data_IF_142858547210
#
_entry.id   IF_142858547210
#
_cell.length_a   1.000
_cell.length_b   1.000
_cell.length_c   1.000
_cell.angle_alpha   90.00
_cell.angle_beta   90.00
_cell.angle_gamma   90.00
#
_symmetry.space_group_name_H-M   'P 1'
#
loop_
_entity.id
_entity.type
_entity.pdbx_description
1 polymer ?
#
# COMPACT_ATOMS: atom_id res chain seq x y z
N UNK A 1 19.04 5.18 -14.07
CA UNK A 1 17.56 5.42 -13.39
C UNK A 1 17.06 4.59 -13.07
N UNK A 2 16.68 3.90 -12.00
CA UNK A 2 16.14 2.55 -11.75
C UNK A 2 14.87 3.42 -10.99
N UNK A 3 13.94 3.19 -11.74
CA UNK A 3 12.34 3.23 -10.69
C UNK A 3 11.77 1.39 -11.15
N UNK A 4 12.87 1.50 -9.72
CA UNK A 4 12.25 0.27 -9.03
C UNK A 4 11.58 0.00 -8.35
N UNK A 5 9.85 -0.27 -9.44
CA UNK A 5 8.94 -1.19 -8.67
C UNK A 5 8.76 -2.15 -8.47
N UNK A 6 9.47 -2.04 -6.85
CA UNK A 6 9.30 -3.34 -6.01
C UNK A 6 8.19 -3.70 -5.93
N UNK A 7 8.23 -5.34 -5.39
CA UNK A 7 6.68 -5.57 -4.75
C UNK A 7 6.38 -4.61 -3.75
N UNK A 8 4.94 -4.28 -4.36
CA UNK A 8 3.94 -3.47 -3.10
C UNK A 8 4.03 -3.91 -1.35
N UNK A 9 4.08 -3.37 -0.38
CA UNK A 9 4.10 -3.61 0.88
C UNK A 9 2.96 -2.70 1.37
N UNK A 10 1.82 -3.14 2.28
CA UNK A 10 0.96 -2.81 1.95
C UNK A 10 0.32 -3.19 3.86
N UNK A 11 -0.10 -1.86 4.42
CA UNK A 11 -0.60 -2.43 6.30
C UNK A 11 -1.68 -3.64 5.77
N UNK A 12 -1.69 -4.73 6.74
CA UNK A 12 -2.98 -5.60 6.71
C UNK A 12 -3.00 -6.40 8.25
N UNK A 13 -4.11 -7.16 8.64
CA UNK A 13 -4.10 -8.07 9.67
C UNK A 13 -3.97 -9.50 9.31
N UNK A 14 -3.32 -10.03 9.65
CA UNK A 14 -3.61 -11.60 10.21
C UNK A 14 -4.13 -11.53 11.65
N UNK A 15 -4.70 -12.75 12.11
CA UNK A 15 -5.22 -13.01 13.52
C UNK A 15 -5.18 -11.99 14.58
N UNK A 16 -5.47 -10.78 13.92
CA UNK A 16 -5.95 -9.10 14.95
C UNK A 16 -4.68 -8.47 14.99
N UNK A 17 -3.69 -9.33 14.19
CA UNK A 17 -2.50 -8.30 15.01
C UNK A 17 -2.33 -7.56 13.50
N UNK A 18 -1.98 -5.50 13.29
CA UNK A 18 -1.56 -5.29 12.60
C UNK A 18 -0.04 -5.55 12.14
N UNK A 19 0.30 -5.93 10.92
CA UNK A 19 1.48 -6.80 9.99
C UNK A 19 1.15 -6.03 8.82
N UNK A 20 2.61 -6.06 7.87
CA UNK A 20 2.58 -5.80 6.67
C UNK A 20 3.02 -6.77 6.33
N UNK A 21 2.03 -6.96 4.98
CA UNK A 21 2.19 -7.98 3.98
C UNK A 21 2.19 -7.74 2.84
N UNK A 22 2.70 -8.37 1.71
CA UNK A 22 2.75 -8.01 0.75
C UNK A 22 1.83 -8.53 -0.40
N UNK A 23 1.87 -8.96 -1.63
CA UNK A 23 1.29 -9.82 -2.55
C UNK A 23 2.01 -11.09 -3.44
N UNK A 24 1.30 -11.99 -2.94
CA UNK A 24 2.53 -13.04 -3.89
C UNK A 24 2.40 -13.45 -5.05
N UNK A 25 1.51 -12.77 -5.87
CA UNK A 25 1.57 -12.73 -6.80
C UNK A 25 2.82 -11.79 -7.61
N UNK A 26 2.53 -10.79 -7.31
CA UNK A 26 3.66 -9.55 -7.73
C UNK A 26 5.25 -9.87 -7.18
N UNK A 27 5.03 -10.86 -5.84
CA UNK A 27 6.56 -11.23 -5.39
C UNK A 27 6.82 -12.55 -6.56
N UNK A 28 6.10 -13.21 -7.02
CA UNK A 28 6.21 -14.30 -7.86
C UNK A 28 6.90 -13.94 -9.40
N UNK A 29 5.46 -12.60 -9.73
CA UNK A 29 6.37 -12.06 -11.21
C UNK A 29 7.86 -11.19 -11.08
N UNK A 30 8.16 -10.44 -9.79
CA UNK A 30 9.04 -9.89 -9.57
C UNK A 30 10.52 -10.91 -9.69
N UNK A 31 10.17 -11.70 -8.82
CA UNK A 31 11.47 -12.97 -8.58
C UNK A 31 11.30 -13.96 -10.22
N UNK A 32 10.48 -13.74 -10.98
CA UNK A 32 10.83 -14.27 -12.53
C UNK A 32 10.32 -16.28 -12.09
N UNK A 33 9.88 -16.19 -11.29
CA UNK A 33 9.86 -17.61 -10.28
C UNK A 33 9.38 -18.93 -12.02
N UNK A 34 10.06 -19.64 -12.49
CA UNK A 34 9.70 -20.63 -13.86
C UNK A 34 8.37 -21.37 -13.65
N UNK A 35 7.56 -21.49 -12.85
CA UNK A 35 6.40 -22.54 -12.13
C UNK A 35 5.12 -21.30 -12.27
N UNK A 36 4.32 -22.27 -13.03
CA UNK A 36 3.46 -21.46 -13.00
C UNK A 36 2.92 -20.88 -11.57
N UNK A 37 2.57 -19.94 -10.97
CA UNK A 37 1.82 -18.98 -9.68
C UNK A 37 1.37 -20.44 -8.96
N UNK A 38 0.23 -20.98 -9.25
CA UNK A 38 -0.46 -21.69 -8.36
C UNK A 38 -0.02 -23.14 -7.39
N UNK A 39 1.08 -23.42 -8.69
CA UNK A 39 1.57 -24.57 -8.19
C UNK A 39 2.93 -23.99 -7.54
N UNK A 40 3.42 -22.82 -8.01
CA UNK A 40 4.33 -21.97 -7.06
C UNK A 40 4.33 -22.24 -5.49
N UNK A 41 2.68 -21.28 -5.58
CA UNK A 41 2.56 -20.92 -3.58
C UNK A 41 2.25 -22.38 -3.31
N UNK A 42 1.14 -22.89 -3.82
CA UNK A 42 1.11 -24.21 -3.63
C UNK A 42 2.15 -25.16 -2.39
N UNK A 43 3.28 -25.60 -3.58
CA UNK A 43 4.48 -26.01 -3.23
C UNK A 43 5.21 -25.08 -2.32
N UNK A 44 5.46 -24.20 -2.34
CA UNK A 44 6.17 -23.10 -1.70
C UNK A 44 5.77 -23.59 -0.16
N UNK A 45 3.96 -23.19 0.19
CA UNK A 45 3.27 -23.57 1.54
C UNK A 45 3.68 -24.53 1.99
N UNK A 46 3.72 -26.03 0.94
CA UNK A 46 3.83 -27.10 1.68
C UNK A 46 5.13 -27.65 2.13
N UNK A 47 6.37 -27.23 1.18
CA UNK A 47 7.65 -27.60 1.77
C UNK A 47 8.20 -26.71 2.97
N UNK A 48 7.83 -25.67 2.85
CA UNK A 48 8.32 -24.77 4.49
C UNK A 48 7.34 -24.64 5.51
N UNK A 49 6.19 -25.58 5.63
CA UNK A 49 5.41 -25.64 6.52
C UNK A 49 4.42 -24.00 6.98
N UNK A 50 4.22 -23.15 5.73
CA UNK A 50 3.81 -22.06 6.28
C UNK A 50 2.03 -22.46 6.59
N UNK A 51 2.01 -21.49 7.81
CA UNK A 51 0.47 -21.85 7.73
C UNK A 51 -0.51 -20.55 7.55
N UNK A 52 -1.88 -20.97 7.27
CA UNK A 52 -2.77 -20.17 7.01
C UNK A 52 -3.41 -19.45 8.10
N UNK A 53 -3.94 -18.05 7.87
CA UNK A 53 -4.16 -17.13 8.59
C UNK A 53 -2.59 -17.00 10.34
N UNK A 54 -1.59 -17.16 9.76
CA UNK A 54 -0.17 -16.47 10.84
C UNK A 54 0.99 -16.02 9.54
N UNK A 55 0.79 -16.88 8.12
CA UNK A 55 2.14 -16.30 7.66
C UNK A 55 1.22 -16.03 6.21
N UNK A 56 0.38 -16.63 5.96
CA UNK A 56 -0.80 -15.99 4.56
C UNK A 56 -2.01 -15.83 4.94
N UNK A 57 -3.24 -15.13 4.20
CA UNK A 57 -4.32 -15.14 3.88
C UNK A 57 -4.54 -15.04 2.31
N UNK A 58 -5.99 -16.21 2.07
CA UNK A 58 -6.04 -15.77 1.01
C UNK A 58 -7.51 -15.01 0.63
N UNK A 59 -7.27 -13.93 -0.54
CA UNK A 59 -8.07 -12.88 -1.00
C UNK A 59 -8.85 -13.75 -1.68
N UNK A 60 -10.25 -13.73 -2.24
CA UNK A 60 -10.70 -14.54 -3.24
C UNK A 60 -11.16 -12.79 -4.22
N UNK A 61 -10.86 -12.93 -5.14
CA UNK A 61 -11.18 -11.85 -6.31
C UNK A 61 -12.38 -12.31 -7.31
N UNK A 62 -13.67 -11.51 -7.00
CA UNK A 62 -14.82 -11.80 -7.86
C UNK A 62 -13.92 -11.46 -9.20
N UNK A 63 -14.47 -12.21 -9.85
CA UNK A 63 -13.90 -12.02 -11.68
C UNK A 63 -15.85 -12.59 -12.68
N UNK A 64 -15.86 -11.69 -13.41
CA UNK A 64 -16.78 -11.69 -14.49
C UNK A 64 -16.57 -13.78 -14.87
N UNK A 65 -15.90 -14.33 -14.31
CA UNK A 65 -16.07 -15.72 -14.44
C UNK A 65 -15.43 -16.46 -13.33
N UNK A 66 -14.20 -17.40 -13.76
CA UNK A 66 -14.65 -18.41 -12.28
C UNK A 66 -12.95 -17.41 -11.66
N UNK A 67 -13.30 -17.35 -9.85
CA UNK A 67 -13.06 -16.43 -9.02
C UNK A 67 -11.55 -16.87 -9.04
N UNK A 68 -10.71 -15.63 -8.60
CA UNK A 68 -9.00 -15.85 -8.51
C UNK A 68 -9.04 -15.85 -7.18
N UNK A 69 -7.87 -16.83 -6.51
CA UNK A 69 -7.02 -16.79 -5.00
C UNK A 69 -6.41 -16.02 -5.55
N UNK A 70 -6.10 -14.71 -4.65
CA UNK A 70 -4.47 -13.95 -4.53
C UNK A 70 -4.03 -14.37 -2.96
N UNK A 71 -3.09 -14.53 -2.86
CA UNK A 71 -2.75 -14.92 -1.64
C UNK A 71 -1.79 -13.64 -0.66
N UNK A 72 -2.03 -12.89 0.31
CA UNK A 72 -1.38 -11.80 0.67
C UNK A 72 -0.51 -12.70 2.02
N UNK A 73 0.95 -12.40 1.90
CA UNK A 73 1.54 -13.35 2.66
C UNK A 73 2.55 -12.25 3.69
N UNK A 74 3.01 -12.47 4.61
CA UNK A 74 4.10 -11.48 5.64
C UNK A 74 5.25 -11.63 4.67
N UNK A 75 5.67 -10.17 5.49
CA UNK A 75 7.24 -9.70 4.64
C UNK A 75 7.94 -11.25 5.20
N UNK A 76 8.00 -11.85 6.27
CA UNK A 76 8.66 -13.15 7.13
C UNK A 76 8.83 -14.29 5.69
N UNK A 77 7.19 -14.66 5.31
CA UNK A 77 7.44 -15.65 4.44
C UNK A 77 8.25 -14.96 3.26
N UNK A 78 7.68 -14.04 2.65
CA UNK A 78 8.26 -12.84 1.56
C UNK A 78 9.70 -13.04 1.28
N UNK A 79 10.56 -12.98 2.51
CA UNK A 79 11.83 -13.00 2.67
C UNK A 79 12.38 -14.50 2.50
N UNK A 80 11.68 -15.64 2.98
CA UNK A 80 12.03 -16.38 2.75
C UNK A 80 11.89 -16.67 1.49
N UNK A 81 10.34 -17.63 0.80
CA UNK A 81 10.50 -17.22 -0.62
C UNK A 81 11.64 -16.76 -1.27
N UNK A 82 12.22 -15.26 -1.58
CA UNK A 82 12.95 -14.77 -2.01
C UNK A 82 14.25 -15.64 -1.77
N UNK A 83 14.97 -16.06 -0.88
CA UNK A 83 15.96 -17.05 -0.39
C UNK A 83 15.95 -17.98 -1.54
N UNK A 84 14.80 -18.66 -1.34
CA UNK A 84 14.64 -20.24 -2.13
C UNK A 84 15.04 -20.15 -3.27
N UNK A 85 14.16 -18.53 -4.12
CA UNK A 85 14.39 -19.06 -5.84
C UNK A 85 15.85 -18.11 -6.04
N UNK A 86 17.11 -18.03 -5.25
CA UNK A 86 18.61 -18.55 -5.71
C UNK A 86 18.63 -17.22 -6.34
N UNK A 87 18.07 -16.27 -7.10
CA UNK A 87 18.30 -15.53 -7.63
C UNK A 87 18.93 -14.09 -7.34
N UNK A 88 19.42 -12.79 -8.18
CA UNK A 88 19.53 -11.62 -8.11
C UNK A 88 18.72 -10.89 -7.14
N UNK A 89 17.03 -11.08 -7.95
CA UNK A 89 16.17 -10.38 -7.98
C UNK A 89 15.59 -10.85 -6.11
N UNK A 90 15.97 -12.11 -6.40
CA UNK A 90 15.11 -12.37 -4.70
C UNK A 90 16.02 -12.34 -3.96
N UNK A 91 17.72 -11.42 -4.31
CA UNK A 91 18.84 -10.72 -3.31
C UNK A 91 18.30 -9.19 -2.67
N UNK A 92 17.72 -8.71 -3.65
CA UNK A 92 17.16 -7.67 -3.93
C UNK A 92 15.68 -7.45 -2.79
N UNK A 93 14.57 -8.47 -3.28
CA UNK A 93 13.56 -8.39 -2.74
C UNK A 93 13.74 -8.54 -1.06
N UNK A 94 14.73 -9.42 -0.87
CA UNK A 94 15.50 -9.76 0.34
C UNK A 94 15.88 -8.51 1.01
N UNK A 95 16.42 -7.81 0.87
CA UNK A 95 17.21 -6.55 1.38
C UNK A 95 16.20 -5.05 1.60
N UNK A 96 15.29 -5.16 0.26
CA UNK A 96 14.24 -4.87 0.77
C UNK A 96 13.04 -4.82 1.29
N UNK A 97 12.88 -6.03 1.48
CA UNK A 97 11.82 -6.58 3.33
C UNK A 97 12.06 -5.97 4.32
N UNK A 98 13.60 -6.53 4.62
CA UNK A 98 14.49 -5.79 5.73
C UNK A 98 14.81 -4.38 6.04
N UNK A 99 14.63 -3.45 4.87
CA UNK A 99 14.21 -2.19 4.98
C UNK A 99 13.35 -1.41 5.22
N UNK A 100 11.88 -2.61 4.41
CA UNK A 100 10.48 -1.80 5.02
C UNK A 100 10.65 -2.00 6.89
N UNK A 101 11.10 -3.62 7.01
CA UNK A 101 10.34 -3.83 8.52
C UNK A 101 11.31 -2.62 9.73
N UNK A 102 13.12 -2.72 9.19
CA UNK A 102 13.70 -1.32 10.03
C UNK A 102 12.74 0.12 10.34
N UNK A 103 12.65 0.78 8.89
CA UNK A 103 11.39 1.86 8.51
C UNK A 103 10.27 1.57 9.84
N UNK A 104 9.47 0.29 9.64
CA UNK A 104 8.60 0.76 10.35
C UNK A 104 8.57 0.48 11.91
N UNK A 105 9.77 -0.33 12.19
CA UNK A 105 10.68 0.14 13.68
C UNK A 105 11.21 1.46 13.84
N UNK A 106 11.94 2.02 13.05
CA UNK A 106 12.16 3.50 13.30
C UNK A 106 11.38 4.48 13.76
N UNK A 107 10.35 4.63 12.46
CA UNK A 107 9.26 5.53 12.84
C UNK A 107 8.66 5.35 14.29
N UNK A 108 8.82 6.44 15.36
CA UNK A 108 8.51 6.42 16.37
C UNK A 108 6.73 7.25 16.03
N UNK A 109 6.17 6.06 16.89
CA UNK A 109 4.57 5.99 16.77
C UNK A 109 4.38 7.55 16.86
N UNK A 110 3.63 8.15 16.14
CA UNK A 110 3.20 9.13 15.96
C UNK A 110 1.57 9.28 16.60
N UNK A 111 1.88 8.46 18.03
CA UNK A 111 1.04 9.26 19.22
C UNK A 111 0.47 10.17 18.94
N UNK A 112 -0.99 10.77 18.34
CA UNK A 112 -1.86 11.41 18.34
C UNK A 112 -1.04 13.02 18.67
N UNK A 113 -1.78 13.64 17.46
CA UNK A 113 -1.27 14.84 17.39
C UNK A 113 -3.00 15.44 16.23
N UNK A 114 -3.75 15.84 17.54
CA UNK A 114 -5.30 16.51 17.70
C UNK A 114 -4.80 16.87 15.66
N UNK A 115 -5.72 16.80 14.75
CA UNK A 115 -5.77 17.66 13.81
C UNK A 115 -6.46 19.11 13.96
N UNK A 116 -5.37 19.89 14.34
CA UNK A 116 -6.64 21.49 14.22
C UNK A 116 -6.66 21.70 12.68
N UNK A 117 -8.22 21.73 12.67
CA UNK A 117 -8.56 22.17 11.48
C UNK A 117 -8.38 23.19 11.21
N UNK A 118 -7.82 23.75 10.09
CA UNK A 118 -7.76 25.18 9.37
C UNK A 118 -8.73 25.97 9.74
N UNK A 119 -8.98 26.93 10.45
CA UNK A 119 -9.98 28.13 10.56
C UNK A 119 -10.29 28.27 9.40
N UNK A 120 -11.26 28.43 8.79
CA UNK A 120 -11.76 29.28 7.64
C UNK A 120 -12.10 30.75 8.06
N UNK A 121 -10.71 31.17 7.30
CA UNK A 121 -10.94 32.79 7.42
C UNK A 121 -11.99 33.11 6.52
N UNK A 122 -13.08 33.08 6.94
CA UNK A 122 -14.05 34.35 5.98
C UNK A 122 -13.55 34.77 5.00
N UNK A 123 -13.34 35.20 3.56
CA UNK A 123 -13.18 36.24 2.82
C UNK A 123 -14.14 37.30 3.06
N UNK A 124 -13.63 37.97 3.17
CA UNK A 124 -14.23 39.59 3.51
C UNK A 124 -15.27 39.93 1.90
N UNK A 125 -16.20 40.04 2.25
CA UNK A 125 -17.15 40.09 1.10
C UNK A 125 -17.03 41.47 1.03
N UNK A 126 -16.38 41.72 -0.81
CA UNK A 126 -16.52 43.35 -1.61
C UNK A 126 -17.69 43.90 -1.28
N UNK A 127 -17.69 44.93 -0.71
CA UNK A 127 -18.75 45.80 -0.72
C UNK A 127 -18.91 46.15 -2.35
N UNK A 128 -20.07 46.36 -3.09
CA UNK A 128 -19.85 46.87 -3.97
C UNK A 128 -20.62 48.45 -3.80
N UNK A 129 -19.63 48.70 -4.64
CA UNK A 129 -20.05 50.34 -5.09
C UNK A 129 -21.07 50.37 -5.92
N UNK A 130 -22.71 50.48 -5.40
CA UNK A 130 -23.51 51.09 -6.17
C UNK A 130 -22.92 52.67 -6.47
N UNK A 131 -22.57 52.77 -7.28
CA UNK A 131 -22.53 54.63 -8.02
C UNK A 131 -24.13 55.13 -8.81
N UNK A 132 -25.08 55.55 -7.97
CA UNK A 132 -26.19 56.32 -8.22
C UNK A 132 -25.55 57.66 -8.64
N UNK A 133 -25.95 57.86 -9.86
CA UNK A 133 -25.78 58.50 -10.92
C UNK A 133 -26.89 59.32 -10.29
N UNK A 134 -26.76 60.76 -9.57
CA UNK A 134 -27.56 61.66 -9.75
C UNK A 134 -27.87 62.82 -10.61
N UNK A 135 -29.14 62.50 -11.64
CA UNK A 135 -29.47 63.57 -12.83
C UNK A 135 -29.50 64.89 -12.32
N UNK A 136 -28.88 65.45 -12.52
CA UNK A 136 -29.43 67.76 -13.10
C UNK A 136 -30.78 67.72 -12.10
N UNK A 137 -30.48 68.94 -11.44
CA UNK A 137 -31.16 69.70 -10.85
C UNK A 137 -30.85 70.95 -11.94
N UNK A 138 -31.88 71.53 -12.90
CA UNK A 138 -32.78 72.29 -14.03
C UNK A 138 -31.75 73.84 -13.18
N UNK A 139 -31.49 74.78 -14.14
CA UNK A 139 -32.16 75.50 -14.89
C UNK A 139 -32.76 76.89 -13.61
N UNK A 140 -32.14 78.11 -13.95
CA UNK A 140 -33.06 78.97 -13.71
C UNK A 140 -34.03 79.49 -12.65
#
# INVERSE_FOLDING_TARGET
>A
MTNSNLVAVFNGQIANQPLQLCNARDLHQFLEAKTQFGNWISDRISDYGFTQNEDYIIVTERTNGRPRKEYHITLDMGKELAMVERNEKGRMVRKYFIECERRALQQPQQQNLPLLKPKQTKKPSALSLTCTTHLMVRMK
#
